data_IF_699646246668
#
_entry.id   IF_699646246668
#
_cell.length_a   1.000
_cell.length_b   1.000
_cell.length_c   1.000
_cell.angle_alpha   90.00
_cell.angle_beta   90.00
_cell.angle_gamma   90.00
#
_symmetry.space_group_name_H-M   'P 1'
#
loop_
_entity.id
_entity.type
_entity.pdbx_description
1 polymer ?
#
# COMPACT_ATOMS: atom_id res chain seq x y z
N UNK A 1 -3.37 4.20 -7.35
CA UNK A 1 -4.54 4.33 -8.03
C UNK A 1 -5.54 3.71 -8.46
N UNK A 2 -7.02 3.74 -8.66
CA UNK A 2 -7.85 2.39 -8.99
C UNK A 2 -8.07 2.90 -10.85
N UNK A 3 -8.10 1.88 -11.36
CA UNK A 3 -8.18 1.41 -12.69
C UNK A 3 -9.66 0.51 -13.19
N UNK A 4 -10.79 1.28 -13.25
CA UNK A 4 -11.74 0.29 -13.72
C UNK A 4 -11.16 -0.69 -14.37
N UNK A 5 -12.19 -1.51 -14.36
CA UNK A 5 -12.34 -3.01 -15.23
C UNK A 5 -13.81 -3.01 -16.37
N UNK A 6 -13.58 -3.87 -17.40
CA UNK A 6 -14.74 -4.29 -18.00
C UNK A 6 -14.83 -5.90 -18.07
N UNK A 7 -15.45 -6.31 -17.35
CA UNK A 7 -16.92 -5.85 -16.17
C UNK A 7 -16.32 -5.29 -14.72
N UNK A 8 -17.05 -4.44 -14.43
CA UNK A 8 -16.75 -3.42 -13.24
C UNK A 8 -16.05 -4.22 -12.21
N UNK A 9 -16.47 -5.55 -11.96
CA UNK A 9 -15.75 -6.11 -10.86
C UNK A 9 -14.10 -6.82 -11.41
N UNK A 10 -13.78 -6.37 -12.36
CA UNK A 10 -12.15 -6.62 -12.94
C UNK A 10 -11.27 -5.39 -12.82
N UNK A 11 -11.74 -4.56 -12.12
CA UNK A 11 -10.99 -3.29 -11.70
C UNK A 11 -9.67 -3.71 -10.88
N UNK A 12 -8.70 -3.04 -10.90
CA UNK A 12 -7.24 -2.68 -10.93
C UNK A 12 -7.00 -2.12 -9.61
N UNK A 13 -5.96 -1.72 -9.20
CA UNK A 13 -5.41 -0.64 -8.65
C UNK A 13 -3.55 -0.69 -8.68
N UNK A 14 -3.19 0.57 -9.39
CA UNK A 14 -2.09 0.83 -9.99
C UNK A 14 -1.14 1.30 -8.74
N UNK A 15 0.21 0.71 -8.87
CA UNK A 15 0.82 1.01 -7.31
C UNK A 15 2.43 1.50 -8.30
N UNK A 16 2.79 3.08 -8.34
CA UNK A 16 4.03 3.03 -8.79
C UNK A 16 4.55 3.77 -7.72
N UNK A 17 6.22 4.56 -7.96
CA UNK A 17 6.67 5.42 -7.19
C UNK A 17 6.89 6.26 -7.85
N UNK A 18 7.35 7.76 -8.19
CA UNK A 18 7.65 9.04 -8.81
C UNK A 18 9.24 9.03 -9.25
N UNK A 19 9.65 8.29 -8.18
CA UNK A 19 11.22 8.25 -8.43
C UNK A 19 12.19 7.26 -9.10
N UNK A 20 11.04 6.21 -8.77
CA UNK A 20 11.80 4.88 -9.35
C UNK A 20 11.15 4.55 -10.60
N UNK A 21 12.00 4.13 -11.57
CA UNK A 21 11.84 3.89 -13.09
C UNK A 21 11.39 2.53 -13.19
N UNK A 22 11.56 1.67 -12.50
CA UNK A 22 11.16 0.34 -12.64
C UNK A 22 10.60 -0.24 -10.90
N UNK A 23 9.17 -0.57 -11.41
CA UNK A 23 8.70 -1.63 -10.40
C UNK A 23 9.35 -3.00 -9.71
N UNK A 24 9.04 -3.50 -8.76
CA UNK A 24 9.38 -5.13 -8.90
C UNK A 24 8.06 -5.56 -9.25
N UNK A 25 8.86 -6.62 -10.02
CA UNK A 25 7.61 -7.98 -10.22
C UNK A 25 6.97 -8.71 -9.33
N UNK A 26 5.24 -8.24 -9.06
CA UNK A 26 5.04 -9.18 -8.57
C UNK A 26 3.93 -10.39 -8.99
N UNK A 27 4.07 -11.69 -8.33
CA UNK A 27 3.46 -12.75 -8.96
C UNK A 27 2.05 -12.34 -9.35
N UNK A 28 1.26 -11.57 -8.73
CA UNK A 28 -0.06 -11.71 -8.24
C UNK A 28 -0.43 -9.80 -9.31
N UNK A 29 0.17 -9.60 -10.11
CA UNK A 29 0.26 -8.29 -10.60
C UNK A 29 0.83 -7.94 -12.21
N UNK A 30 0.60 -7.30 -12.91
CA UNK A 30 1.12 -7.04 -13.87
C UNK A 30 2.14 -5.65 -14.14
N UNK A 31 2.82 -5.25 -14.44
CA UNK A 31 3.65 -4.23 -15.11
C UNK A 31 3.42 -3.57 -16.06
N UNK A 32 2.42 -2.55 -16.24
CA UNK A 32 2.18 -1.82 -17.46
C UNK A 32 2.40 0.10 -17.26
N UNK A 33 2.94 0.39 -18.52
CA UNK A 33 2.55 1.79 -18.30
C UNK A 33 1.59 2.68 -18.92
N UNK A 34 1.58 3.64 -17.16
CA UNK A 34 0.27 4.11 -17.08
C UNK A 34 0.73 5.10 -17.15
N UNK A 35 -0.17 5.90 -17.95
CA UNK A 35 -0.25 7.87 -18.20
C UNK A 35 -1.66 8.33 -17.00
N UNK A 36 -0.36 9.28 -16.34
CA UNK A 36 -0.88 10.20 -14.96
C UNK A 36 -0.96 11.59 -15.36
N UNK A 37 -1.86 12.36 -14.85
CA UNK A 37 -1.51 13.62 -14.58
C UNK A 37 -0.83 14.48 -13.14
N UNK A 38 0.54 15.04 -13.31
CA UNK A 38 0.98 15.05 -12.10
C UNK A 38 0.93 16.99 -11.94
N UNK A 39 1.26 17.27 -10.70
CA UNK A 39 1.30 18.98 -10.50
C UNK A 39 3.15 19.16 -11.03
N UNK A 40 3.21 19.98 -11.94
CA UNK A 40 4.38 19.99 -11.97
C UNK A 40 4.55 21.93 -12.03
N UNK A 41 5.94 22.27 -11.98
CA UNK A 41 6.46 23.85 -12.19
C UNK A 41 5.24 24.55 -12.98
N UNK A 42 4.59 24.39 -13.79
CA UNK A 42 3.86 24.88 -14.93
C UNK A 42 2.31 25.11 -15.14
N UNK A 43 2.07 23.93 -13.95
CA UNK A 43 0.73 23.80 -14.18
C UNK A 43 0.63 22.11 -13.59
N UNK A 44 0.16 21.37 -14.57
CA UNK A 44 -0.18 19.75 -15.16
C UNK A 44 0.53 18.95 -15.61
N UNK A 45 1.01 18.12 -15.39
CA UNK A 45 1.67 17.52 -16.72
C UNK A 45 1.44 15.97 -16.92
N UNK A 46 1.07 15.27 -18.23
CA UNK A 46 0.81 13.97 -18.75
C UNK A 46 2.19 13.38 -18.26
N UNK A 47 2.16 12.16 -17.61
CA UNK A 47 3.57 11.73 -17.37
C UNK A 47 3.22 10.32 -17.60
N UNK A 48 4.09 9.16 -18.26
CA UNK A 48 3.78 8.13 -18.38
C UNK A 48 4.92 7.05 -17.14
N UNK A 49 4.54 6.34 -16.50
CA UNK A 49 4.96 5.74 -15.48
C UNK A 49 4.74 4.09 -15.62
N UNK A 50 5.66 3.88 -15.11
CA UNK A 50 5.76 2.10 -14.98
C UNK A 50 5.19 1.83 -13.46
N UNK A 51 3.63 0.82 -13.66
CA UNK A 51 3.11 0.58 -12.73
C UNK A 51 2.54 -0.82 -12.58
N UNK A 52 2.53 -0.92 -11.42
CA UNK A 52 1.94 -2.56 -10.51
C UNK A 52 0.48 -2.28 -10.85
N UNK A 53 -0.09 -3.25 -11.52
CA UNK A 53 -1.42 -3.37 -11.61
C UNK A 53 -1.74 -4.73 -10.98
N UNK A 54 -2.28 -4.37 -9.94
CA UNK A 54 -3.21 -5.88 -8.61
C UNK A 54 -4.29 -5.71 -9.08
N UNK A 55 -5.26 -6.76 -9.41
CA UNK A 55 -6.55 -7.06 -8.83
C UNK A 55 -7.31 -6.71 -8.01
N UNK A 56 -8.02 -5.91 -7.65
CA UNK A 56 -8.00 -5.29 -6.10
C UNK A 56 -8.50 -6.35 -5.16
N UNK A 57 -8.66 -7.63 -5.05
CA UNK A 57 -9.07 -8.51 -4.49
C UNK A 57 -7.66 -8.63 -3.64
N UNK A 58 -6.38 -8.51 -4.46
CA UNK A 58 -4.69 -9.03 -4.14
C UNK A 58 -4.32 -7.61 -3.42
N UNK A 59 -4.84 -6.70 -4.20
CA UNK A 59 -4.01 -5.26 -3.49
C UNK A 59 -4.57 -4.94 -1.82
N UNK A 60 -6.18 -5.20 -1.82
CA UNK A 60 -6.76 -4.80 -0.43
C UNK A 60 -5.91 -5.18 0.77
N UNK A 61 -5.05 -6.28 0.89
CA UNK A 61 -4.00 -6.97 1.95
C UNK A 61 -3.03 -6.42 1.85
N UNK A 62 -2.47 -5.59 1.03
CA UNK A 62 -1.42 -4.78 0.70
C UNK A 62 -1.73 -3.48 1.48
N UNK A 63 -2.51 -2.54 1.25
CA UNK A 63 -2.99 -1.14 1.62
C UNK A 63 -3.11 -1.27 2.86
N UNK A 64 -4.00 -3.04 3.60
CA UNK A 64 -4.02 -2.87 5.26
C UNK A 64 -2.49 -2.68 5.62
N UNK A 65 -2.17 -3.62 5.29
CA UNK A 65 -0.78 -3.72 5.97
C UNK A 65 0.36 -2.64 5.97
N UNK A 66 0.44 -1.73 5.03
CA UNK A 66 1.05 -0.31 4.84
C UNK A 66 -0.11 0.44 5.67
N UNK A 67 -1.11 0.65 5.74
CA UNK A 67 -1.94 1.40 6.92
C UNK A 67 -1.12 1.02 8.18
N UNK A 68 -1.79 -0.74 8.82
CA UNK A 68 -1.03 -0.45 10.11
C UNK A 68 0.21 -0.49 10.18
N UNK A 69 1.65 -0.39 9.01
CA UNK A 69 2.82 -0.06 9.37
C UNK A 69 2.73 1.76 9.33
N UNK A 70 2.17 2.84 8.71
CA UNK A 70 1.88 4.25 9.26
C UNK A 70 1.22 4.52 10.14
N UNK A 71 0.31 3.81 10.77
CA UNK A 71 -0.70 3.60 11.90
C UNK A 71 -0.05 3.15 13.02
N UNK A 72 1.56 2.78 13.43
CA UNK A 72 2.55 2.63 13.55
C UNK A 72 2.08 3.02 15.48
N UNK A 73 2.22 1.63 16.37
CA UNK A 73 0.98 2.05 17.51
C UNK A 73 1.15 3.65 18.65
N UNK A 74 0.27 4.48 18.44
CA UNK A 74 0.91 5.38 19.48
C UNK A 74 1.13 4.89 21.06
N UNK A 75 2.25 4.48 21.27
CA UNK A 75 2.54 4.38 22.47
C UNK A 75 2.34 2.34 22.86
N UNK A 76 3.18 1.20 22.71
CA UNK A 76 3.21 0.07 23.20
C UNK A 76 2.36 0.29 24.29
N UNK A 77 1.27 0.20 24.31
CA UNK A 77 0.66 0.26 25.89
C UNK A 77 0.25 -1.19 25.57
N UNK A 78 0.93 -1.95 26.50
CA UNK A 78 1.04 -3.32 27.04
C UNK A 78 -0.69 -3.13 27.71
N UNK A 79 -1.44 -3.70 26.80
CA UNK A 79 -2.91 -3.61 27.02
C UNK A 79 -3.13 -4.81 28.36
N UNK A 80 -2.82 -4.77 29.64
CA UNK A 80 -3.24 -5.65 30.45
C UNK A 80 -2.63 -7.28 30.55
N UNK A 81 -1.19 -7.31 31.59
CA UNK A 81 -0.69 -8.55 31.70
C UNK A 81 0.40 -7.92 32.61
N UNK A 82 0.02 -7.15 33.88
CA UNK A 82 0.39 -7.53 34.65
C UNK A 82 0.74 -8.83 35.80
N UNK A 83 1.82 -9.73 35.67
CA UNK A 83 1.71 -10.06 37.18
C UNK A 83 3.40 -9.72 37.42
N UNK A 84 3.79 -8.86 38.28
CA UNK A 84 4.69 -9.48 39.51
C UNK A 84 3.90 -9.82 40.70
N UNK A 85 3.30 -10.56 41.29
CA UNK A 85 2.56 -10.59 42.07
C UNK A 85 3.30 -12.20 42.71
N UNK A 86 4.52 -12.38 42.73
CA UNK A 86 5.09 -13.20 44.05
C UNK A 86 5.23 -12.70 45.49
N UNK A 87 4.49 -12.52 46.53
CA UNK A 87 4.59 -12.53 48.05
C UNK A 87 5.23 -13.49 48.25
N UNK A 88 7.11 -13.08 48.73
CA UNK A 88 7.81 -13.85 49.65
C UNK A 88 7.18 -15.60 50.29
N UNK A 89 8.15 -16.08 50.77
CA UNK A 89 8.61 -17.44 51.78
C UNK A 89 9.22 -18.42 51.12
N UNK A 90 10.27 -19.17 51.85
CA UNK A 90 10.19 -19.16 53.01
C UNK A 90 11.84 -19.17 52.69
#
# INVERSE_FOLDING_TARGET
MFVPGDPARTGRVAFWDPEADTPPGVASGTVEDLSVVVPGEGGVTAVVVPAVLLPVRSALPVLTRVRAVADGPPGGRCSGARPPCTPSRL
#
